data_IF_060316477912
#
_entry.id   IF_060316477912
#
_cell.length_a   1.000
_cell.length_b   1.000
_cell.length_c   1.000
_cell.angle_alpha   90.00
_cell.angle_beta   90.00
_cell.angle_gamma   90.00
#
_symmetry.space_group_name_H-M   'P 1'
#
loop_
_entity.id
_entity.type
_entity.pdbx_description
1 polymer ?
#
# COMPACT_ATOMS: atom_id res chain seq x y z
N UNK A 1 6.20 1.89 16.26
CA UNK A 1 5.53 0.95 15.21
C UNK A 1 4.42 0.69 15.32
N UNK A 2 3.31 1.70 14.20
CA UNK A 2 2.49 1.99 13.59
C UNK A 2 1.72 0.95 13.15
N UNK A 3 0.86 0.17 13.93
CA UNK A 3 -0.02 -1.04 13.16
C UNK A 3 -0.88 -0.35 12.46
N UNK A 4 -1.23 -1.10 10.97
CA UNK A 4 -2.39 -0.67 10.27
C UNK A 4 -3.57 -0.64 11.44
N UNK A 5 -4.38 0.11 11.42
CA UNK A 5 -5.45 -0.03 12.20
C UNK A 5 -6.47 -0.92 10.80
N UNK A 6 -7.06 -1.45 11.80
CA UNK A 6 -7.96 -2.86 10.98
C UNK A 6 -8.81 -2.87 10.57
N UNK A 7 -9.11 -2.05 10.31
CA UNK A 7 -10.36 -0.43 9.23
C UNK A 7 -9.88 -0.61 8.11
N UNK A 8 -8.60 -0.22 7.80
CA UNK A 8 -8.08 0.43 6.40
C UNK A 8 -8.00 -1.29 5.67
N UNK A 9 -7.18 -2.48 6.73
CA UNK A 9 -6.85 -3.18 6.15
C UNK A 9 -7.99 -3.90 5.63
N UNK A 10 -9.35 -4.04 5.88
CA UNK A 10 -11.01 -4.35 5.83
C UNK A 10 -11.13 -4.31 4.38
N UNK A 11 -11.30 -2.77 3.82
CA UNK A 11 -12.40 -2.67 2.67
C UNK A 11 -10.97 -3.32 1.19
N UNK A 12 -9.83 -2.97 1.38
CA UNK A 12 -8.84 -3.29 0.40
C UNK A 12 -8.67 -4.90 0.70
N UNK A 13 -8.38 -5.95 1.01
CA UNK A 13 -9.11 -7.12 1.20
C UNK A 13 -10.32 -7.88 0.53
N UNK A 14 -11.69 -7.07 0.88
CA UNK A 14 -13.18 -7.25 0.30
C UNK A 14 -12.98 -7.57 -1.44
N UNK A 15 -12.04 -6.61 -2.32
CA UNK A 15 -12.32 -6.14 -3.45
C UNK A 15 -11.66 -7.39 -4.02
N UNK A 16 -10.25 -7.64 -3.65
CA UNK A 16 -9.24 -8.60 -3.64
C UNK A 16 -10.18 -10.25 -3.63
N UNK A 17 -10.50 -10.31 -2.36
CA UNK A 17 -11.45 -11.92 -1.99
C UNK A 17 -12.94 -11.80 -2.79
N UNK A 18 -13.12 -10.60 -3.78
CA UNK A 18 -14.56 -11.13 -4.11
C UNK A 18 -13.62 -11.46 -5.47
N UNK A 19 -12.86 -11.05 -6.14
CA UNK A 19 -12.26 -11.87 -7.48
C UNK A 19 -11.46 -13.05 -7.38
N UNK A 20 -11.04 -13.10 -6.49
CA UNK A 20 -10.76 -14.83 -5.90
C UNK A 20 -11.90 -15.80 -5.58
N UNK A 21 -12.84 -15.32 -5.60
CA UNK A 21 -14.13 -16.27 -4.81
C UNK A 21 -14.82 -16.50 -6.06
N UNK A 22 -14.91 -15.46 -7.26
CA UNK A 22 -15.44 -15.70 -8.64
C UNK A 22 -14.63 -16.77 -9.47
N UNK A 23 -13.47 -17.08 -9.01
CA UNK A 23 -12.33 -18.10 -9.63
C UNK A 23 -11.77 -17.75 -10.26
N UNK A 24 -10.78 -16.61 -9.77
CA UNK A 24 -9.85 -15.69 -10.40
C UNK A 24 -9.03 -16.04 -9.41
N UNK A 25 -8.33 -17.26 -9.61
CA UNK A 25 -7.17 -18.11 -8.61
C UNK A 25 -5.91 -17.18 -8.60
N UNK A 26 -5.53 -16.07 -7.49
CA UNK A 26 -4.52 -15.98 -7.43
C UNK A 26 -4.56 -13.52 -7.70
N UNK A 27 -5.63 -13.53 -7.27
CA UNK A 27 -5.85 -12.45 -7.78
C UNK A 27 -6.88 -11.79 -5.92
N UNK A 28 -6.55 -12.33 -5.01
CA UNK A 28 -6.74 -11.97 -3.91
C UNK A 28 -5.50 -10.82 -3.34
N UNK A 29 -5.54 -9.77 -2.49
CA UNK A 29 -5.13 -8.90 -1.83
C UNK A 29 -3.80 -9.29 -1.42
N UNK A 30 -3.53 -10.39 -0.99
CA UNK A 30 -2.62 -11.21 -0.46
C UNK A 30 -1.25 -11.47 -1.69
N UNK A 31 -1.99 -12.02 -3.11
CA UNK A 31 -1.27 -12.40 -3.83
C UNK A 31 -1.03 -11.47 -4.74
N UNK A 32 -1.85 -9.89 -4.64
CA UNK A 32 -1.12 -9.21 -6.09
C UNK A 32 -0.19 -8.48 -4.67
N UNK A 33 -0.19 -8.28 -3.76
CA UNK A 33 0.57 -7.37 -2.62
C UNK A 33 1.97 -7.34 -2.90
N UNK A 34 2.81 -8.21 -3.62
CA UNK A 34 3.98 -8.60 -3.88
C UNK A 34 4.37 -8.20 -5.36
N UNK A 35 3.43 -7.86 -6.17
CA UNK A 35 3.23 -7.61 -7.53
C UNK A 35 3.31 -6.24 -7.51
N UNK A 36 2.68 -5.36 -6.62
CA UNK A 36 2.66 -4.03 -6.33
C UNK A 36 4.12 -3.03 -5.29
N UNK A 37 4.67 -4.03 -4.81
CA UNK A 37 6.04 -3.80 -3.82
C UNK A 37 7.23 -4.24 -4.91
N UNK A 38 6.96 -5.03 -6.10
CA UNK A 38 7.93 -5.15 -6.93
C UNK A 38 7.73 -4.04 -8.05
N UNK A 39 7.08 -3.41 -8.27
CA UNK A 39 6.94 -2.10 -8.91
C UNK A 39 7.07 -0.53 -8.70
N UNK A 40 6.98 -0.76 -7.36
CA UNK A 40 7.27 0.51 -6.34
C UNK A 40 8.91 0.73 -5.91
N UNK A 41 8.94 1.75 -6.33
CA UNK A 41 10.22 2.51 -5.25
C UNK A 41 9.77 3.67 -4.97
N UNK A 42 9.56 3.38 -3.64
CA UNK A 42 8.83 4.49 -2.20
C UNK A 42 9.65 5.40 -1.69
N UNK A 43 9.75 6.67 -1.97
CA UNK A 43 10.86 7.28 -1.32
C UNK A 43 10.04 7.97 -0.48
N UNK A 44 10.72 7.94 1.60
CA UNK A 44 9.69 8.12 2.46
C UNK A 44 10.53 10.09 2.57
N UNK A 45 9.78 10.36 1.95
CA UNK A 45 9.85 12.07 1.91
C UNK A 45 9.22 13.18 2.82
N UNK A 46 8.40 12.35 3.12
CA UNK A 46 7.57 13.01 4.52
C UNK A 46 8.04 14.35 5.32
N UNK A 47 7.99 15.41 4.79
CA UNK A 47 8.71 16.52 5.60
C UNK A 47 7.04 16.97 7.44
N UNK A 48 7.86 16.91 8.05
CA UNK A 48 7.10 16.43 9.50
C UNK A 48 6.35 17.68 9.73
N UNK A 49 6.18 18.97 8.90
CA UNK A 49 4.97 20.01 8.80
C UNK A 49 3.85 19.23 7.80
N UNK A 50 4.20 18.78 6.60
CA UNK A 50 3.43 18.24 5.76
C UNK A 50 2.50 16.73 5.90
N UNK A 51 3.57 16.33 7.04
CA UNK A 51 2.69 14.96 7.29
C UNK A 51 1.56 15.89 8.17
N UNK A 52 1.23 16.54 9.05
CA UNK A 52 0.16 16.99 10.14
C UNK A 52 -0.84 17.95 9.22
N UNK A 53 -0.05 18.68 8.46
CA UNK A 53 -1.21 19.50 7.26
C UNK A 53 -2.23 18.47 6.38
N UNK A 54 -1.21 17.10 5.71
CA UNK A 54 -1.91 16.59 4.76
C UNK A 54 -2.32 15.30 5.45
N UNK A 55 -2.15 15.20 7.07
CA UNK A 55 -2.58 14.01 7.35
C UNK A 55 -2.26 12.51 7.16
N UNK A 56 -0.62 12.77 6.46
CA UNK A 56 0.11 11.54 5.84
C UNK A 56 0.90 10.87 6.88
N UNK A 57 0.44 9.04 6.78
CA UNK A 57 0.63 8.31 7.53
C UNK A 57 1.24 6.91 6.82
N UNK A 58 2.02 7.20 6.22
CA UNK A 58 2.55 6.10 5.40
C UNK A 58 3.09 4.97 5.61
N UNK A 59 2.51 3.42 5.60
CA UNK A 59 2.78 2.16 6.16
C UNK A 59 3.55 1.51 5.45
N UNK A 60 5.10 1.61 6.15
CA UNK A 60 6.14 1.04 5.26
C UNK A 60 6.12 -1.03 5.14
N UNK A 61 5.29 -1.46 5.52
CA UNK A 61 4.53 -2.62 5.44
C UNK A 61 3.56 -2.88 4.04
N UNK A 62 3.24 -1.67 3.92
CA UNK A 62 2.37 -1.93 2.03
C UNK A 62 3.22 -1.73 1.27
N UNK A 63 4.46 -1.01 1.48
CA UNK A 63 5.67 0.16 0.09
C UNK A 63 6.64 -1.30 -0.44
N UNK A 64 7.08 -1.06 -1.90
CA UNK A 64 8.14 -1.51 -2.30
C UNK A 64 9.13 -0.21 -2.55
N UNK A 65 10.29 -0.62 -2.76
CA UNK A 65 11.43 0.44 -2.28
C UNK A 65 12.79 -0.24 -4.01
N UNK A 66 12.38 -1.25 -4.52
CA UNK A 66 13.51 -1.44 -5.35
C UNK A 66 12.58 -1.89 -6.85
N UNK A 67 11.87 -1.00 -7.22
CA UNK A 67 10.38 -0.63 -8.48
C UNK A 67 11.41 0.07 -9.30
N UNK A 68 10.83 0.41 -10.55
CA UNK A 68 10.92 1.75 -11.26
C UNK A 68 10.07 2.38 -11.61
N UNK A 69 8.81 2.26 -10.58
CA UNK A 69 7.93 3.47 -10.70
C UNK A 69 8.60 4.07 -9.53
N UNK A 70 8.51 5.46 -9.54
CA UNK A 70 9.22 6.18 -8.36
C UNK A 70 7.53 6.82 -7.92
N UNK A 71 7.56 6.90 -6.48
CA UNK A 71 6.44 6.94 -5.76
C UNK A 71 7.34 7.68 -4.57
N UNK A 72 6.13 9.05 -4.25
CA UNK A 72 6.69 10.06 -3.30
C UNK A 72 5.07 10.64 -2.93
N UNK A 73 5.23 11.60 -2.15
CA UNK A 73 4.34 12.68 -1.50
C UNK A 73 4.83 13.90 -2.65
N UNK A 74 4.00 15.14 -2.31
CA UNK A 74 4.62 16.27 -3.15
C UNK A 74 5.60 17.37 -2.14
N UNK A 75 5.91 17.91 -2.44
CA UNK A 75 6.60 18.94 -1.89
C UNK A 75 6.35 20.40 -1.99
#
# INVERSE_FOLDING_TARGET
MASVGPEAQCLITMVGKSWEKLGNKGWSWNDLLPCFKKSEKFTFNVEPHNAQELHTRPQSAAHGYNGSVHVSYPQ
#
